data_IF_040219032311
#
_entry.id   IF_040219032311
#
_cell.length_a   1.000
_cell.length_b   1.000
_cell.length_c   1.000
_cell.angle_alpha   90.00
_cell.angle_beta   90.00
_cell.angle_gamma   90.00
#
_symmetry.space_group_name_H-M   'P 1'
#
loop_
_entity.id
_entity.type
_entity.pdbx_description
1 polymer ?
#
# COMPACT_ATOMS: atom_id res chain seq x y z
N UNK A 1 1.06 19.92 31.04
CA UNK A 1 1.71 18.74 31.45
C UNK A 1 2.30 17.93 30.20
N UNK A 2 3.78 17.72 30.19
CA UNK A 2 3.99 16.45 29.48
C UNK A 2 3.52 15.39 29.35
N UNK A 3 3.20 14.59 28.49
CA UNK A 3 2.25 13.41 28.44
C UNK A 3 3.94 12.99 29.05
N UNK A 4 4.05 12.08 29.05
CA UNK A 4 4.62 10.73 29.74
C UNK A 4 4.11 9.63 28.54
N UNK A 5 4.94 9.72 26.87
CA UNK A 5 4.26 8.44 26.56
C UNK A 5 5.29 7.76 26.41
N UNK A 6 4.95 6.21 26.70
CA UNK A 6 5.47 5.03 26.53
C UNK A 6 6.13 4.90 25.55
N UNK A 7 7.70 4.77 25.63
CA UNK A 7 8.91 4.41 24.43
C UNK A 7 8.18 3.32 23.83
N UNK A 8 8.53 3.14 22.42
CA UNK A 8 7.99 2.07 21.91
C UNK A 8 8.80 0.64 22.33
N UNK A 9 8.48 0.01 21.78
CA UNK A 9 9.19 -1.61 22.04
C UNK A 9 10.48 -1.85 21.19
N UNK A 10 10.97 -2.77 21.20
CA UNK A 10 12.10 -3.11 20.19
C UNK A 10 12.58 -4.89 19.80
N UNK A 11 13.52 -5.44 19.53
CA UNK A 11 13.50 -6.99 19.23
C UNK A 11 14.54 -7.45 20.74
N UNK A 12 13.89 -8.15 21.26
CA UNK A 12 14.83 -8.45 22.28
C UNK A 12 15.77 -9.49 21.85
N UNK A 13 17.10 -9.67 22.18
CA UNK A 13 17.99 -10.91 22.05
C UNK A 13 17.40 -11.85 22.26
N UNK A 14 16.26 -12.26 23.29
CA UNK A 14 15.57 -13.35 24.28
C UNK A 14 13.94 -13.61 24.11
N UNK A 15 13.11 -14.11 24.09
CA UNK A 15 11.94 -14.49 24.17
C UNK A 15 10.72 -13.75 23.55
N UNK A 16 9.61 -13.14 23.84
CA UNK A 16 8.39 -11.90 23.06
C UNK A 16 8.38 -10.88 23.88
N UNK A 17 8.86 -9.96 23.68
CA UNK A 17 8.80 -8.66 24.37
C UNK A 17 7.54 -8.16 24.09
N UNK A 18 6.35 -6.86 24.42
CA UNK A 18 5.67 -6.21 23.26
C UNK A 18 5.75 -5.84 22.04
N UNK A 19 5.07 -5.72 21.06
CA UNK A 19 4.74 -5.14 19.66
C UNK A 19 4.18 -3.76 19.79
N UNK A 20 4.57 -2.72 20.43
CA UNK A 20 3.70 -1.48 20.82
C UNK A 20 4.90 -0.53 20.14
N UNK A 21 4.68 0.29 19.02
CA UNK A 21 5.46 1.17 18.63
C UNK A 21 7.24 0.50 18.49
N UNK A 22 6.97 -0.77 17.81
CA UNK A 22 7.93 -1.11 17.71
C UNK A 22 8.95 -0.54 16.48
N UNK A 23 10.69 -0.60 16.52
CA UNK A 23 11.54 0.06 16.45
C UNK A 23 12.44 -1.35 15.85
N UNK A 24 12.16 -1.51 14.44
CA UNK A 24 12.43 -2.64 13.68
C UNK A 24 14.17 -2.61 13.08
N UNK A 25 14.55 -1.55 13.02
CA UNK A 25 15.87 -1.25 12.88
C UNK A 25 16.93 -2.18 12.44
N UNK A 26 17.51 -2.78 13.57
CA UNK A 26 18.24 -3.76 14.12
C UNK A 26 18.07 -4.63 12.93
N UNK A 27 16.55 -5.11 12.86
CA UNK A 27 16.29 -6.18 11.90
C UNK A 27 16.56 -6.28 10.80
N UNK A 28 16.10 -4.44 10.14
CA UNK A 28 16.31 -4.58 8.31
C UNK A 28 17.77 -4.11 8.22
N UNK A 29 18.22 -3.35 9.55
CA UNK A 29 19.88 -3.45 9.24
C UNK A 29 20.77 -4.70 9.62
N UNK A 30 20.34 -6.05 9.34
CA UNK A 30 21.05 -7.10 9.37
C UNK A 30 21.37 -7.27 7.96
N UNK A 31 22.56 -8.07 8.15
CA UNK A 31 23.42 -8.82 6.89
C UNK A 31 22.07 -9.23 6.14
N UNK A 32 20.83 -9.89 6.42
CA UNK A 32 19.96 -10.79 5.63
C UNK A 32 19.48 -9.72 4.34
N UNK A 33 19.61 -8.53 4.57
CA UNK A 33 19.43 -7.63 3.67
C UNK A 33 20.45 -6.68 3.26
N UNK A 34 21.32 -7.40 3.28
CA UNK A 34 22.89 -7.05 2.52
C UNK A 34 22.64 -7.44 0.96
N UNK A 35 22.68 -6.46 -0.13
CA UNK A 35 22.52 -6.41 -1.31
C UNK A 35 20.90 -6.62 -1.53
N UNK A 36 20.11 -6.76 -1.11
CA UNK A 36 18.49 -6.14 -1.69
C UNK A 36 18.32 -4.83 -1.63
N UNK A 37 17.59 -4.08 -2.64
CA UNK A 37 17.15 -2.83 -3.41
C UNK A 37 16.95 -2.08 -1.86
N UNK A 38 17.58 -0.95 -1.52
CA UNK A 38 17.29 -0.58 -1.09
C UNK A 38 16.55 1.13 -1.47
N UNK A 39 15.33 1.70 -0.39
CA UNK A 39 14.57 2.28 -0.65
C UNK A 39 15.42 3.58 -1.30
N UNK A 40 14.69 4.58 -2.47
CA UNK A 40 15.35 5.92 -2.44
C UNK A 40 14.74 6.85 -1.94
N UNK A 41 15.60 7.80 -0.94
CA UNK A 41 15.27 9.12 -0.56
C UNK A 41 14.31 9.58 -1.46
N UNK A 42 13.15 9.42 -1.79
CA UNK A 42 12.20 10.82 -2.81
C UNK A 42 12.14 11.62 -2.17
N UNK A 43 11.49 12.74 -2.62
CA UNK A 43 10.74 13.92 -2.29
C UNK A 43 9.57 13.59 -2.12
N UNK A 44 9.06 14.07 -0.75
CA UNK A 44 8.07 13.67 -0.35
C UNK A 44 6.62 14.70 -0.98
N UNK A 45 6.08 14.08 -1.63
CA UNK A 45 5.03 15.18 -2.58
C UNK A 45 3.64 14.16 -2.45
N UNK A 46 2.85 15.48 -1.81
CA UNK A 46 1.11 14.66 -1.92
C UNK A 46 0.34 16.33 -2.39
N UNK A 47 -0.44 16.02 -3.37
CA UNK A 47 -1.23 16.54 -3.79
C UNK A 47 -2.64 16.55 -3.33
N UNK A 48 -3.37 17.81 -3.01
CA UNK A 48 -4.71 17.42 -2.58
C UNK A 48 -5.45 17.15 -3.63
N UNK A 49 -6.45 15.87 -3.83
CA UNK A 49 -7.78 16.14 -4.23
C UNK A 49 -8.78 17.03 -4.42
N UNK A 50 -9.12 17.72 -5.51
CA UNK A 50 -9.83 18.92 -6.12
C UNK A 50 -10.96 18.37 -5.36
N UNK A 51 -11.64 19.12 -4.63
CA UNK A 51 -13.06 19.54 -3.62
C UNK A 51 -14.08 18.78 -4.34
N UNK A 52 -14.21 19.16 -5.82
CA UNK A 52 -15.35 18.86 -6.21
C UNK A 52 -15.26 17.64 -6.71
N UNK A 53 -14.65 16.38 -5.86
CA UNK A 53 -14.42 15.26 -6.27
C UNK A 53 -14.12 14.24 -5.39
N UNK A 54 -14.49 14.74 -3.91
CA UNK A 54 -14.45 14.54 -2.90
C UNK A 54 -15.57 13.59 -2.59
N UNK A 55 -16.06 12.55 -2.15
CA UNK A 55 -17.32 12.02 -1.25
C UNK A 55 -18.03 11.42 -2.47
N UNK A 56 -17.43 11.46 -3.72
CA UNK A 56 -18.45 11.27 -4.89
C UNK A 56 -18.19 9.84 -5.30
N UNK A 57 -18.84 9.15 -6.09
CA UNK A 57 -18.66 7.51 -6.79
C UNK A 57 -18.72 7.89 -8.60
N UNK A 58 -17.91 7.47 -8.86
CA UNK A 58 -17.95 7.68 -10.23
C UNK A 58 -18.01 6.28 -11.04
N UNK A 59 -19.24 6.41 -11.47
CA UNK A 59 -19.39 4.95 -12.10
C UNK A 59 -18.25 5.02 -13.71
N UNK A 60 -17.24 4.49 -13.87
CA UNK A 60 -16.06 4.21 -14.49
C UNK A 60 -15.46 3.23 -14.53
N UNK A 61 -14.32 2.81 -15.18
CA UNK A 61 -13.20 2.16 -15.27
C UNK A 61 -12.20 2.58 -14.56
N UNK A 62 -11.84 1.48 -13.00
CA UNK A 62 -10.89 1.82 -12.16
C UNK A 62 -9.62 2.31 -13.30
N UNK A 63 -9.75 1.97 -14.22
CA UNK A 63 -7.86 2.21 -15.26
C UNK A 63 -8.02 3.43 -15.97
N UNK A 64 -9.28 4.59 -15.85
CA UNK A 64 -9.19 5.49 -15.79
C UNK A 64 -9.42 6.44 -14.80
N UNK A 65 -8.29 7.13 -13.98
CA UNK A 65 -9.23 7.94 -12.72
C UNK A 65 -8.29 9.95 -13.24
N UNK A 66 -8.92 9.91 -13.87
CA UNK A 66 -8.33 11.33 -14.38
C UNK A 66 -8.76 12.49 -13.17
N UNK A 67 -9.66 12.03 -12.32
CA UNK A 67 -9.84 12.84 -11.16
C UNK A 67 -8.98 13.51 -9.86
N UNK A 68 -7.89 11.95 -9.94
CA UNK A 68 -7.52 11.90 -8.79
C UNK A 68 -6.47 12.39 -9.39
N UNK A 69 -5.04 13.18 -9.00
CA UNK A 69 -3.76 14.01 -9.35
C UNK A 69 -2.94 12.88 -8.83
N UNK A 70 -1.90 12.69 -9.16
CA UNK A 70 -0.46 11.73 -8.41
C UNK A 70 -0.38 12.23 -7.26
N UNK A 71 0.09 11.50 -6.39
CA UNK A 71 0.29 11.55 -5.05
C UNK A 71 -1.08 12.40 -4.29
N UNK A 72 -2.27 11.28 -4.49
CA UNK A 72 -3.49 12.25 -3.82
C UNK A 72 -3.93 10.80 -2.68
N UNK A 73 -3.37 10.02 -3.22
CA UNK A 73 -4.22 8.50 -2.16
C UNK A 73 -3.33 8.03 -1.47
N UNK A 74 -3.39 8.25 0.09
CA UNK A 74 -3.18 7.66 1.19
C UNK A 74 -3.59 5.92 1.78
N UNK A 75 -4.74 5.89 0.75
CA UNK A 75 -5.19 4.14 1.11
C UNK A 75 -6.01 4.03 -0.14
N UNK A 76 -5.84 2.80 -0.61
CA UNK A 76 -6.24 1.83 -1.72
C UNK A 76 -7.20 0.37 -1.15
N UNK A 77 -8.63 0.79 -1.13
CA UNK A 77 -9.46 -0.69 -1.14
C UNK A 77 -9.53 -1.56 -2.26
N UNK A 78 -9.33 -2.24 -2.44
CA UNK A 78 -9.66 -3.07 -3.44
C UNK A 78 -10.23 -4.46 -3.46
N UNK A 79 -11.15 -4.89 -4.43
CA UNK A 79 -11.26 -6.25 -4.70
C UNK A 79 -11.87 -6.33 -6.36
N UNK A 80 -10.79 -6.38 -6.76
CA UNK A 80 -10.85 -6.80 -8.26
C UNK A 80 -11.37 -8.04 -8.58
N UNK A 81 -11.91 -7.96 -9.91
CA UNK A 81 -12.39 -9.44 -10.69
C UNK A 81 -11.13 -10.26 -10.41
N UNK A 82 -11.48 -12.33 -9.72
CA UNK A 82 -10.74 -12.83 -9.47
C UNK A 82 -10.55 -13.69 -10.58
N UNK A 83 -11.27 -13.88 -11.59
CA UNK A 83 -11.09 -14.81 -12.48
C UNK A 83 -11.54 -16.11 -11.85
N UNK A 84 -12.45 -16.40 -10.95
CA UNK A 84 -12.93 -17.81 -9.92
C UNK A 84 -14.23 -17.99 -10.88
N UNK A 85 -15.09 -17.57 -12.17
CA UNK A 85 -15.91 -17.75 -12.39
C UNK A 85 -17.43 -17.25 -12.29
N UNK A 86 -17.23 -16.10 -11.04
CA UNK A 86 -18.36 -15.09 -10.98
C UNK A 86 -19.31 -14.39 -12.48
N UNK A 87 -20.35 -14.21 -12.29
CA UNK A 87 -21.02 -13.95 -13.51
C UNK A 87 -20.72 -12.66 -13.99
N UNK A 88 -19.49 -11.83 -13.39
CA UNK A 88 -19.20 -10.65 -13.46
C UNK A 88 -17.53 -10.92 -14.07
N UNK A 89 -17.57 -12.14 -14.21
CA UNK A 89 -15.57 -12.55 -14.58
C UNK A 89 -15.87 -12.75 -16.12
N UNK A 90 -14.87 -12.10 -17.11
CA UNK A 90 -14.51 -12.91 -18.15
C UNK A 90 -13.80 -14.24 -17.85
N UNK A 91 -13.67 -14.64 -19.54
CA UNK A 91 -13.12 -16.75 -19.34
C UNK A 91 -11.44 -15.78 -19.68
N UNK A 92 -11.05 -15.27 -18.67
CA UNK A 92 -9.91 -15.02 -19.69
C UNK A 92 -8.81 -16.20 -18.89
N UNK A 93 -7.78 -16.98 -20.01
CA UNK A 93 -6.64 -17.68 -19.78
C UNK A 93 -5.70 -16.74 -18.29
N UNK A 94 -4.72 -17.51 -18.13
CA UNK A 94 -3.72 -16.61 -17.05
C UNK A 94 -2.79 -15.63 -17.65
N UNK A 95 -2.94 -15.70 -18.50
CA UNK A 95 -1.77 -15.00 -19.30
C UNK A 95 -2.75 -13.01 -19.82
N UNK A 96 -3.77 -13.45 -20.25
CA UNK A 96 -4.77 -12.32 -19.98
C UNK A 96 -5.51 -11.95 -18.35
N UNK A 97 -5.38 -12.73 -17.77
CA UNK A 97 -5.53 -12.18 -16.54
C UNK A 97 -4.53 -11.53 -15.84
N UNK A 98 -3.19 -12.01 -16.10
CA UNK A 98 -1.78 -11.15 -15.61
C UNK A 98 -1.54 -10.25 -16.24
N UNK A 99 -2.39 -9.87 -17.45
CA UNK A 99 -2.32 -8.67 -18.25
C UNK A 99 -3.33 -7.62 -18.01
N UNK A 100 -4.54 -7.72 -17.11
CA UNK A 100 -5.38 -7.28 -16.63
C UNK A 100 -5.02 -6.61 -15.84
N UNK A 101 -4.48 -7.31 -14.47
CA UNK A 101 -3.98 -6.78 -13.62
C UNK A 101 -2.85 -5.61 -13.14
N UNK A 102 -2.12 -6.01 -14.03
CA UNK A 102 -1.12 -5.20 -14.51
C UNK A 102 -1.35 -3.91 -15.40
N UNK A 103 -2.54 -3.89 -15.68
CA UNK A 103 -3.06 -2.79 -16.05
C UNK A 103 -4.12 -1.91 -15.02
N UNK A 104 -4.35 -2.52 -14.38
CA UNK A 104 -5.16 -1.76 -13.24
C UNK A 104 -4.48 -1.66 -11.92
N UNK A 105 -3.27 -2.24 -11.67
CA UNK A 105 -2.05 -2.06 -10.63
C UNK A 105 -1.18 -1.58 -10.94
#
# INVERSE_FOLDING_TARGET
>A
MKSNRRKGTQTSSFGVPGRIGHDSTTFYASRLYEGLPKEKKVKYVENPVPVQFIDKIFCKSSGNMEELPDNSIHLMITSPPYNVGKDYDENLTLEEYRAFLKRVW
#
